data_IF_538467465235
#
_entry.id   IF_538467465235
#
_cell.length_a   1.000
_cell.length_b   1.000
_cell.length_c   1.000
_cell.angle_alpha   90.00
_cell.angle_beta   90.00
_cell.angle_gamma   90.00
#
_symmetry.space_group_name_H-M   'P 1'
#
loop_
_entity.id
_entity.type
_entity.pdbx_description
1 polymer ?
#
# COMPACT_ATOMS: atom_id res chain seq x y z
N UNK A 1 -6.63 9.46 6.14
CA UNK A 1 -7.48 9.94 4.45
C UNK A 1 -8.58 11.00 5.27
N UNK A 2 -8.72 12.32 4.83
CA UNK A 2 -9.88 13.00 5.36
C UNK A 2 -10.74 13.67 4.10
N UNK A 3 -11.26 12.74 3.67
CA UNK A 3 -12.01 13.38 2.61
C UNK A 3 -12.92 14.73 2.65
N UNK A 4 -13.72 14.59 3.87
CA UNK A 4 -14.15 15.15 4.52
C UNK A 4 -14.11 16.74 4.49
N UNK A 5 -12.61 16.84 4.90
CA UNK A 5 -11.96 18.09 5.10
C UNK A 5 -11.44 18.44 3.44
N UNK A 6 -11.11 17.46 3.04
CA UNK A 6 -10.62 18.04 1.70
C UNK A 6 -12.14 18.47 0.74
N UNK A 7 -13.27 18.30 1.00
CA UNK A 7 -14.32 18.58 0.32
C UNK A 7 -14.50 19.81 0.73
N UNK A 8 -14.43 20.04 2.33
CA UNK A 8 -14.71 21.17 3.00
C UNK A 8 -13.60 22.71 2.44
N UNK A 9 -11.93 22.12 2.30
CA UNK A 9 -11.32 22.98 1.71
C UNK A 9 -11.60 23.02 0.52
N UNK A 10 -11.65 22.38 -0.49
CA UNK A 10 -11.96 23.24 -2.39
C UNK A 10 -13.28 23.27 -2.54
N UNK A 11 -14.48 23.13 -1.38
CA UNK A 11 -15.69 24.23 -1.45
C UNK A 11 -15.15 25.55 -0.76
N UNK A 12 -14.60 25.85 -0.14
CA UNK A 12 -14.21 27.25 0.37
C UNK A 12 -13.34 27.65 -0.49
N UNK A 13 -12.78 27.57 -0.92
CA UNK A 13 -11.63 27.89 -2.48
C UNK A 13 -12.72 28.31 -3.40
N UNK A 14 -13.44 27.72 -3.81
CA UNK A 14 -14.99 28.26 -4.68
C UNK A 14 -15.60 29.08 -4.39
N UNK A 15 -15.79 29.27 -3.18
CA UNK A 15 -16.46 30.33 -2.46
C UNK A 15 -17.82 30.25 -2.25
N UNK A 16 -18.17 28.22 -2.44
CA UNK A 16 -19.48 28.50 -2.45
C UNK A 16 -20.31 27.89 -1.53
N UNK A 17 -21.56 27.41 -0.41
CA UNK A 17 -21.99 27.03 0.56
C UNK A 17 -21.90 25.73 0.18
N UNK A 18 -22.31 24.72 1.38
CA UNK A 18 -22.51 23.74 1.27
C UNK A 18 -23.99 23.38 0.48
N UNK A 19 -24.65 23.98 0.75
CA UNK A 19 -26.17 24.02 -0.32
C UNK A 19 -25.96 23.72 -1.74
N UNK A 20 -24.72 24.86 -1.98
CA UNK A 20 -24.61 25.07 -3.23
C UNK A 20 -23.73 23.73 -4.65
N UNK A 21 -23.49 23.60 -3.22
CA UNK A 21 -22.36 22.32 -3.62
C UNK A 21 -23.09 20.68 -3.39
N UNK A 22 -24.41 20.85 -2.93
CA UNK A 22 -25.45 19.77 -2.72
C UNK A 22 -26.28 20.05 -3.99
N UNK A 23 -26.92 20.60 -4.09
CA UNK A 23 -27.66 21.36 -5.21
C UNK A 23 -26.73 20.33 -6.77
N UNK A 24 -25.27 21.14 -6.81
CA UNK A 24 -24.57 20.94 -8.11
C UNK A 24 -24.54 19.39 -8.17
N UNK A 25 -24.12 18.44 -7.43
CA UNK A 25 -24.05 16.82 -6.96
C UNK A 25 -24.56 15.91 -7.05
N UNK A 26 -26.23 16.75 -7.02
CA UNK A 26 -27.32 16.01 -6.61
C UNK A 26 -27.92 15.01 -5.41
N UNK A 27 -27.35 15.61 -4.00
CA UNK A 27 -27.42 15.00 -3.04
C UNK A 27 -27.90 16.13 -1.84
N UNK A 28 -28.54 15.51 -0.73
CA UNK A 28 -28.90 16.66 0.05
C UNK A 28 -28.07 17.45 0.77
N UNK A 29 -28.34 18.49 1.26
CA UNK A 29 -27.36 19.28 1.91
C UNK A 29 -26.50 18.85 3.34
N UNK A 30 -27.76 17.80 4.31
CA UNK A 30 -27.31 17.14 5.17
C UNK A 30 -25.97 16.10 5.13
N UNK A 31 -26.08 15.39 3.38
CA UNK A 31 -25.15 14.58 3.02
C UNK A 31 -24.18 15.73 3.28
N UNK A 32 -23.56 16.29 2.73
CA UNK A 32 -22.44 17.36 2.46
C UNK A 32 -22.21 17.86 3.63
N UNK A 33 -23.17 18.01 4.81
CA UNK A 33 -22.87 18.46 5.78
C UNK A 33 -22.03 17.65 6.75
N UNK A 34 -22.57 15.87 6.69
CA UNK A 34 -22.10 15.23 7.79
C UNK A 34 -20.55 14.72 7.05
N UNK A 35 -20.45 14.90 5.52
CA UNK A 35 -18.64 14.39 5.11
C UNK A 35 -17.98 15.31 5.39
N UNK A 36 -18.47 17.09 5.49
CA UNK A 36 -17.51 17.91 6.19
C UNK A 36 -16.78 17.95 7.54
N UNK A 37 -18.12 17.12 8.48
CA UNK A 37 -18.10 16.86 10.01
C UNK A 37 -17.45 16.01 10.53
N UNK A 38 -17.25 14.90 9.01
CA UNK A 38 -16.20 13.56 9.15
C UNK A 38 -17.72 12.74 9.90
N UNK A 39 -18.97 12.88 9.91
CA UNK A 39 -19.92 11.85 10.31
C UNK A 39 -19.97 11.14 9.67
N UNK A 40 -19.97 10.79 8.14
CA UNK A 40 -20.52 10.14 7.49
C UNK A 40 -19.37 10.43 5.80
N UNK A 41 -19.09 9.00 4.89
CA UNK A 41 -18.28 9.23 3.94
C UNK A 41 -19.15 9.59 2.60
N UNK A 42 -18.76 10.27 1.39
CA UNK A 42 -19.21 10.23 -0.13
C UNK A 42 -19.82 8.61 -0.13
N UNK A 43 -20.48 8.37 -0.87
CA UNK A 43 -20.67 7.45 -1.99
C UNK A 43 -19.50 7.27 -2.60
N UNK A 44 -18.68 6.15 -2.54
CA UNK A 44 -17.52 5.95 -3.57
C UNK A 44 -17.74 6.26 -5.14
N UNK A 45 -19.18 6.22 -5.53
CA UNK A 45 -19.86 6.49 -6.94
C UNK A 45 -19.86 7.85 -7.10
N UNK A 46 -19.78 8.77 -6.06
CA UNK A 46 -19.85 10.19 -6.20
C UNK A 46 -18.21 10.82 -6.47
N UNK A 47 -17.20 9.96 -6.48
CA UNK A 47 -15.58 10.57 -6.31
C UNK A 47 -15.71 10.81 -8.03
N UNK A 48 -16.09 10.50 -8.78
CA UNK A 48 -15.45 10.93 -10.05
C UNK A 48 -16.01 12.59 -10.64
N UNK A 49 -17.55 12.47 -9.93
CA UNK A 49 -18.14 13.65 -10.15
C UNK A 49 -17.47 14.72 -9.08
N UNK A 50 -16.95 14.62 -8.04
CA UNK A 50 -16.46 15.44 -6.98
C UNK A 50 -15.25 15.94 -7.69
N UNK A 51 -14.16 14.72 -7.88
CA UNK A 51 -13.19 15.14 -8.37
C UNK A 51 -13.53 16.46 -9.46
N UNK A 52 -14.02 16.00 -10.64
CA UNK A 52 -14.63 16.95 -11.90
C UNK A 52 -14.85 17.71 -11.42
N UNK A 53 -16.14 18.28 -10.58
CA UNK A 53 -16.56 19.40 -10.16
C UNK A 53 -15.48 20.27 -9.30
N UNK A 54 -14.54 19.65 -8.69
CA UNK A 54 -13.34 20.65 -7.80
C UNK A 54 -12.20 20.61 -9.06
N UNK A 55 -11.66 19.81 -10.03
CA UNK A 55 -10.91 20.05 -11.22
C UNK A 55 -9.79 19.63 -10.52
N UNK A 56 -9.75 18.56 -9.81
CA UNK A 56 -8.73 17.59 -8.74
C UNK A 56 -8.65 16.47 -9.82
N UNK A 57 -7.72 15.74 -9.57
CA UNK A 57 -7.61 14.23 -9.36
C UNK A 57 -8.27 13.52 -8.31
N UNK A 58 -8.83 12.41 -8.38
CA UNK A 58 -9.38 11.39 -7.53
C UNK A 58 -8.37 10.86 -6.36
N UNK A 59 -7.25 10.98 -6.41
CA UNK A 59 -5.94 10.87 -5.76
C UNK A 59 -5.97 12.09 -4.98
N UNK A 60 -5.72 13.17 -5.49
CA UNK A 60 -6.05 14.65 -4.84
C UNK A 60 -7.25 14.88 -4.25
N UNK A 61 -8.28 14.35 -4.69
CA UNK A 61 -9.81 14.63 -3.62
C UNK A 61 -9.56 13.18 -2.41
N UNK A 62 -8.81 12.45 -2.63
CA UNK A 62 -8.85 11.64 -1.15
C UNK A 62 -7.69 11.80 -0.43
N UNK A 63 -6.84 12.67 -1.16
CA UNK A 63 -5.80 13.48 -0.25
C UNK A 63 -4.44 11.93 -0.62
N UNK A 64 -4.49 11.22 -1.22
CA UNK A 64 -3.75 10.56 -1.81
C UNK A 64 -2.36 10.81 -2.15
N UNK A 65 -0.92 10.48 -1.47
CA UNK A 65 0.29 10.81 -2.14
C UNK A 65 1.07 9.89 -1.97
N UNK A 66 1.13 9.60 -3.26
CA UNK A 66 1.60 8.35 -3.94
C UNK A 66 3.30 8.46 -3.15
N UNK A 67 3.33 9.55 -3.91
CA UNK A 67 5.07 9.90 -3.17
C UNK A 67 5.50 9.79 -2.13
N UNK A 68 4.43 10.39 -1.36
CA UNK A 68 4.97 10.08 0.57
C UNK A 68 4.73 8.70 1.27
N UNK A 69 3.50 8.30 0.26
CA UNK A 69 3.58 6.72 0.47
C UNK A 69 4.75 5.91 0.20
N UNK A 70 5.65 5.78 -0.80
CA UNK A 70 6.68 5.41 -1.29
C UNK A 70 7.70 5.82 -0.31
N UNK A 71 7.99 7.10 -0.09
CA UNK A 71 8.72 7.47 1.28
C UNK A 71 8.52 7.20 2.39
N UNK A 72 7.24 6.87 2.64
CA UNK A 72 7.12 6.02 3.95
C UNK A 72 7.65 4.41 3.93
N UNK A 73 7.11 4.06 3.25
CA UNK A 73 7.46 2.57 2.97
C UNK A 73 8.94 2.12 2.28
N UNK A 74 9.77 2.98 1.77
CA UNK A 74 11.28 3.27 1.53
C UNK A 74 11.75 3.18 3.03
N UNK A 75 11.25 4.13 3.96
CA UNK A 75 11.62 4.68 4.94
C UNK A 75 11.84 3.21 6.30
N UNK A 76 10.92 2.98 5.74
CA UNK A 76 10.33 1.38 6.56
C UNK A 76 10.97 0.32 6.21
N UNK A 77 11.43 -0.12 5.14
CA UNK A 77 12.49 -1.20 4.68
C UNK A 77 14.39 -0.48 4.83
N UNK A 78 14.32 0.64 4.91
CA UNK A 78 15.39 1.47 5.84
C UNK A 78 15.63 0.78 6.83
N UNK A 79 14.81 0.81 7.67
CA UNK A 79 15.01 1.15 8.90
C UNK A 79 15.16 -0.52 9.57
N UNK A 80 14.72 -1.30 8.70
CA UNK A 80 14.23 -2.71 9.01
C UNK A 80 15.76 -3.20 8.54
N UNK A 81 16.42 -2.74 7.56
CA UNK A 81 17.83 -2.96 6.67
C UNK A 81 18.67 -2.82 7.63
N UNK A 82 18.87 -1.63 8.93
CA UNK A 82 19.85 -1.43 9.42
C UNK A 82 20.00 -2.28 10.77
N UNK A 83 18.79 -3.09 11.49
CA UNK A 83 18.39 -4.38 12.31
C UNK A 83 19.03 -5.52 11.94
N UNK A 84 18.56 -5.55 10.64
CA UNK A 84 18.91 -7.21 10.01
C UNK A 84 19.56 -8.21 10.16
N UNK A 85 20.83 -7.52 10.42
CA UNK A 85 22.06 -8.87 10.90
C UNK A 85 21.77 -8.58 12.37
N UNK A 86 21.77 -7.88 13.21
CA UNK A 86 21.66 -7.29 14.62
C UNK A 86 20.93 -7.95 15.57
N UNK A 87 19.48 -8.03 14.86
CA UNK A 87 18.78 -7.72 15.15
C UNK A 87 17.20 -8.39 14.25
N UNK A 88 17.39 -9.97 13.80
CA UNK A 88 16.27 -9.86 12.75
C UNK A 88 15.10 -10.10 13.40
N UNK A 89 15.14 -10.82 14.52
CA UNK A 89 13.40 -10.78 14.93
C UNK A 89 12.78 -9.12 15.11
N UNK A 90 13.64 -7.85 15.45
CA UNK A 90 12.98 -6.58 15.02
C UNK A 90 12.75 -5.86 13.85
N UNK A 91 14.15 -6.46 13.40
CA UNK A 91 14.02 -6.48 11.45
C UNK A 91 11.88 -7.02 10.82
N UNK A 92 11.93 -8.29 11.65
CA UNK A 92 10.89 -8.73 10.53
C UNK A 92 9.74 -7.94 11.47
N UNK A 93 9.86 -7.55 12.44
CA UNK A 93 8.43 -6.49 13.39
C UNK A 93 8.21 -5.72 12.99
N UNK A 94 9.36 -4.94 12.16
CA UNK A 94 9.18 -3.52 11.56
C UNK A 94 8.54 -3.77 10.30
N UNK A 95 8.69 -4.52 9.34
CA UNK A 95 8.29 -5.21 8.02
C UNK A 95 6.55 -5.46 8.40
N UNK A 96 6.59 -5.93 9.26
CA UNK A 96 5.38 -6.98 9.47
C UNK A 96 3.94 -5.86 9.59
N UNK A 97 4.88 -4.73 10.52
CA UNK A 97 3.80 -3.64 10.68
C UNK A 97 3.54 -2.96 9.37
N UNK A 98 4.76 -2.75 9.08
CA UNK A 98 4.89 -2.14 7.43
C UNK A 98 3.71 -2.57 6.65
N UNK A 99 3.80 -4.05 6.38
CA UNK A 99 2.41 -4.64 5.85
C UNK A 99 1.45 -4.51 6.38
N UNK A 100 1.09 -4.23 7.52
CA UNK A 100 -0.25 -4.10 8.03
C UNK A 100 -0.90 -3.20 7.37
N UNK A 101 -0.24 -1.79 7.42
CA UNK A 101 -0.72 -0.01 6.75
C UNK A 101 -0.67 -0.52 5.18
N UNK A 102 0.34 -0.88 4.20
CA UNK A 102 0.47 -1.63 3.55
C UNK A 102 0.89 -2.92 3.08
N UNK A 103 -0.57 -3.53 2.46
CA UNK A 103 -0.36 -4.74 2.45
C UNK A 103 -0.34 -5.34 1.27
N UNK A 104 0.62 -6.37 0.78
CA UNK A 104 1.38 -6.54 -0.20
C UNK A 104 2.49 -5.63 -1.11
N UNK A 105 2.63 -4.39 -0.35
CA UNK A 105 3.60 -3.83 -0.97
C UNK A 105 4.94 -4.79 -1.42
N UNK A 106 5.92 -4.52 -2.53
CA UNK A 106 6.45 -5.06 -2.92
C UNK A 106 7.81 -5.00 -2.43
N UNK A 107 7.96 -3.93 -1.73
CA UNK A 107 9.11 -3.45 -1.51
C UNK A 107 9.14 -4.08 -0.23
N UNK A 108 8.17 -3.94 0.71
CA UNK A 108 8.67 -4.95 2.66
C UNK A 108 8.70 -6.14 1.76
N UNK A 109 7.47 -6.59 1.27
CA UNK A 109 7.58 -8.36 1.00
C UNK A 109 8.71 -8.74 0.38
N UNK A 110 9.81 -7.82 -0.68
CA UNK A 110 10.86 -8.10 -0.86
C UNK A 110 12.04 -7.95 0.29
N UNK A 111 11.83 -7.53 1.13
CA UNK A 111 12.50 -6.64 2.38
C UNK A 111 12.60 -7.98 3.54
N UNK A 112 11.24 -8.74 3.03
CA UNK A 112 10.60 -9.70 4.24
C UNK A 112 11.85 -11.15 4.16
N UNK A 113 11.94 -11.42 3.09
CA UNK A 113 12.27 -12.51 2.29
C UNK A 113 13.80 -12.35 2.69
N UNK A 114 14.53 -11.40 2.81
CA UNK A 114 16.27 -11.17 3.44
C UNK A 114 16.00 -11.10 4.70
N UNK A 115 15.22 -11.49 5.70
CA UNK A 115 14.95 -11.64 7.03
C UNK A 115 14.54 -12.68 7.30
N UNK A 116 13.98 -13.71 6.25
CA UNK A 116 13.11 -14.30 6.83
C UNK A 116 14.12 -15.99 6.50
N UNK A 117 14.64 -16.58 7.88
CA UNK A 117 15.39 -18.08 7.29
C UNK A 117 14.51 -18.88 6.77
N UNK A 118 14.97 -19.11 5.40
CA UNK A 118 14.25 -19.67 4.49
C UNK A 118 14.73 -21.53 4.77
N UNK A 119 15.61 -21.85 5.37
CA UNK A 119 15.63 -23.12 6.16
C UNK A 119 14.60 -24.08 7.28
N UNK A 120 14.47 -22.48 8.27
CA UNK A 120 13.35 -22.63 9.09
C UNK A 120 11.81 -22.42 8.35
N UNK A 121 11.65 -21.59 7.70
CA UNK A 121 10.61 -20.75 7.35
C UNK A 121 10.64 -20.97 5.17
N UNK A 122 10.68 -22.51 5.18
CA UNK A 122 10.28 -22.52 3.53
C UNK A 122 9.41 -22.19 3.00
N UNK A 123 8.08 -22.79 3.49
CA UNK A 123 7.07 -22.78 3.51
C UNK A 123 6.18 -21.00 2.97
N UNK A 124 6.74 -19.70 4.55
CA UNK A 124 6.49 -18.69 4.07
C UNK A 124 6.83 -17.72 3.05
N UNK A 125 8.53 -18.27 2.77
CA UNK A 125 9.46 -17.80 2.09
C UNK A 125 9.00 -18.20 0.56
N UNK A 126 8.36 -19.40 0.73
CA UNK A 126 7.66 -19.63 -0.94
C UNK A 126 6.31 -18.91 -1.41
N UNK A 127 5.54 -18.85 -0.14
CA UNK A 127 4.66 -18.00 -0.88
C UNK A 127 5.13 -16.43 -0.78
N UNK A 128 5.63 -16.13 -0.49
CA UNK A 128 6.27 -14.45 -0.79
C UNK A 128 6.34 -14.64 -1.81
N UNK A 129 7.68 -14.95 -2.31
CA UNK A 129 8.16 -15.13 -3.54
C UNK A 129 7.10 -15.53 -4.86
N UNK A 130 6.98 -16.42 -4.40
CA UNK A 130 5.53 -16.16 -5.26
C UNK A 130 4.28 -15.81 -6.13
N UNK A 131 3.83 -15.11 -4.49
CA UNK A 131 3.45 -13.35 -5.07
C UNK A 131 3.88 -12.50 -5.66
N UNK A 132 5.07 -12.37 -5.75
CA UNK A 132 6.43 -11.14 -5.57
C UNK A 132 6.78 -12.19 -7.51
N UNK A 133 6.66 -12.54 -7.81
CA UNK A 133 7.12 -13.34 -8.86
C UNK A 133 5.77 -12.98 -10.23
N UNK A 134 4.49 -13.21 -9.61
CA UNK A 134 3.29 -13.19 -10.23
C UNK A 134 3.13 -11.87 -10.39
N UNK A 135 3.03 -10.91 -9.04
CA UNK A 135 2.82 -9.28 -9.36
C UNK A 135 3.98 -8.47 -9.96
N UNK A 136 5.38 -8.56 -9.50
CA UNK A 136 5.65 -7.33 -9.41
C UNK A 136 6.28 -6.88 -11.04
N UNK A 137 6.70 -5.90 -11.36
CA UNK A 137 7.67 -5.28 -13.11
C UNK A 137 8.80 -4.91 -12.70
N UNK A 138 9.15 -5.41 -11.06
CA UNK A 138 10.32 -4.68 -11.11
C UNK A 138 11.75 -5.68 -11.41
N UNK A 139 12.86 -6.24 -11.65
CA UNK A 139 13.46 -7.01 -12.42
C UNK A 139 14.33 -7.70 -11.07
N UNK A 140 14.97 -6.49 -10.32
CA UNK A 140 15.28 -6.80 -9.12
C UNK A 140 14.47 -7.21 -8.00
N UNK A 141 13.61 -6.99 -7.86
CA UNK A 141 12.56 -7.99 -7.19
C UNK A 141 12.54 -9.08 -7.48
N UNK A 142 11.87 -9.05 -8.89
CA UNK A 142 11.56 -10.68 -9.44
C UNK A 142 12.90 -11.35 -9.46
N UNK A 143 14.11 -11.10 -9.57
CA UNK A 143 15.48 -11.74 -9.13
C UNK A 143 15.33 -11.94 -7.97
N UNK A 144 15.32 -11.56 -7.26
CA UNK A 144 15.14 -11.91 -5.65
C UNK A 144 14.48 -13.06 -4.77
N UNK A 145 13.16 -12.70 -5.74
CA UNK A 145 11.98 -13.63 -5.53
C UNK A 145 12.56 -15.42 -5.94
N UNK A 146 12.94 -14.96 -7.05
CA UNK A 146 13.40 -16.28 -7.84
C UNK A 146 14.57 -17.09 -7.26
N UNK A 147 15.57 -16.42 -6.33
CA UNK A 147 16.85 -16.72 -5.72
C UNK A 147 16.02 -17.26 -4.45
N UNK A 148 15.21 -16.80 -3.61
CA UNK A 148 14.63 -17.28 -2.34
C UNK A 148 13.81 -18.21 -2.56
N UNK A 149 13.12 -18.18 -3.56
CA UNK A 149 12.42 -19.38 -4.27
C UNK A 149 13.19 -20.45 -4.20
N UNK A 150 13.95 -20.62 -4.74
CA UNK A 150 14.92 -21.68 -5.23
C UNK A 150 16.02 -22.04 -3.86
N UNK A 151 16.16 -21.13 -2.86
CA UNK A 151 16.63 -21.93 -1.43
C UNK A 151 15.79 -22.33 -0.67
N UNK A 152 14.39 -21.61 -0.68
CA UNK A 152 13.73 -22.51 0.19
C UNK A 152 13.29 -24.08 -0.38
N UNK A 153 12.82 -24.08 -1.60
CA UNK A 153 12.69 -25.59 -1.78
C UNK A 153 14.00 -26.43 -2.51
N UNK A 154 15.13 -25.81 -2.33
CA UNK A 154 15.99 -26.88 -1.70
C UNK A 154 16.06 -27.12 -0.58
N UNK A 155 16.33 -26.20 0.69
CA UNK A 155 15.77 -26.18 2.05
C UNK A 155 14.87 -27.61 2.58
N UNK A 156 13.30 -27.15 1.25
CA UNK A 156 13.18 -28.66 1.65
C UNK A 156 13.00 -29.99 0.87
N UNK A 157 14.71 -29.84 0.34
CA UNK A 157 14.71 -31.30 -0.43
C UNK A 157 13.94 -31.08 -1.95
N UNK A 158 13.10 -30.52 -2.09
CA UNK A 158 12.87 -30.61 -3.95
C UNK A 158 13.76 -29.72 -4.68
N UNK A 159 14.88 -30.73 -5.01
CA UNK A 159 15.38 -29.70 -6.12
C UNK A 159 15.73 -29.49 -7.33
N UNK A 160 14.30 -30.58 -7.73
CA UNK A 160 13.47 -30.38 -8.99
C UNK A 160 13.01 -28.99 -8.88
N UNK A 161 12.03 -28.77 -8.64
CA UNK A 161 11.15 -27.18 -8.16
C UNK A 161 12.48 -26.13 -7.68
N UNK A 162 13.68 -26.28 -7.19
CA UNK A 162 14.87 -25.44 -7.21
C UNK A 162 15.60 -24.88 -8.38
N UNK A 163 15.52 -25.85 -9.21
CA UNK A 163 16.64 -26.21 -10.47
C UNK A 163 15.42 -25.08 -11.60
N UNK A 164 14.38 -25.33 -11.47
CA UNK A 164 13.28 -24.87 -12.10
C UNK A 164 13.28 -23.01 -12.50
N UNK A 165 13.46 -22.98 -11.18
CA UNK A 165 13.65 -21.69 -10.60
C UNK A 165 14.67 -20.60 -10.23
N UNK A 166 16.04 -21.54 -11.08
CA UNK A 166 17.72 -20.63 -10.96
C UNK A 166 17.30 -20.02 -12.22
#
# INVERSE_FOLDING_TARGET
MNIGNKIKKLRKQRGITQEQLAETIGVSFQAVSKWENNIALPDITLAPLLASYFSVSIDELFDFNLKEMECTVKNIADEASKCRESNPSESRRILEEGLRNYPENEVLLNSLLYVLNYTENPDETISIACKLIEKTNQSDIKYDALRFLAYAYKAKGDFKSAEANY
#
